data_IF_951833699257
#
_entry.id   IF_951833699257
#
_cell.length_a   1.000
_cell.length_b   1.000
_cell.length_c   1.000
_cell.angle_alpha   90.00
_cell.angle_beta   90.00
_cell.angle_gamma   90.00
#
_symmetry.space_group_name_H-M   'P 1'
#
loop_
_entity.id
_entity.type
_entity.pdbx_description
1 polymer ?
#
# COMPACT_ATOMS: atom_id res chain seq x y z
N UNK A 1 7.80 17.03 16.22
CA UNK A 1 6.27 18.09 16.24
C UNK A 1 5.31 16.98 16.67
N UNK A 2 3.83 17.71 17.53
CA UNK A 2 3.23 16.82 17.98
C UNK A 2 2.15 16.68 16.87
N UNK A 3 1.35 15.30 16.65
CA UNK A 3 0.50 15.10 15.12
C UNK A 3 -0.66 15.80 16.06
N UNK A 4 -1.19 15.99 14.51
CA UNK A 4 -2.86 16.78 14.50
C UNK A 4 -3.67 15.78 14.19
N UNK A 5 -3.62 14.84 15.33
CA UNK A 5 -5.05 14.23 15.40
C UNK A 5 -6.38 15.39 15.98
N UNK A 6 -6.88 15.79 14.84
CA UNK A 6 -8.15 17.04 15.33
C UNK A 6 -9.35 15.74 15.67
N UNK A 7 -9.80 15.54 17.02
CA UNK A 7 -11.17 15.52 17.52
C UNK A 7 -11.59 15.69 16.78
N UNK A 8 -11.96 16.51 15.46
CA UNK A 8 -13.10 17.04 14.41
C UNK A 8 -13.43 15.78 13.38
N UNK A 9 -12.21 15.30 13.09
CA UNK A 9 -12.54 14.10 12.02
C UNK A 9 -12.74 13.09 12.53
N UNK A 10 -14.59 13.07 12.99
CA UNK A 10 -15.40 12.11 13.05
C UNK A 10 -16.03 11.31 11.16
N UNK A 11 -15.51 10.78 11.20
CA UNK A 11 -16.38 10.29 9.93
C UNK A 11 -16.97 8.99 10.29
N UNK A 12 -18.40 8.71 10.00
CA UNK A 12 -19.07 7.35 10.05
C UNK A 12 -18.33 6.05 10.05
N UNK A 13 -18.11 5.32 10.68
CA UNK A 13 -17.16 4.41 11.19
C UNK A 13 -18.58 3.19 11.27
N UNK A 14 -18.76 2.08 10.56
CA UNK A 14 -19.72 0.60 11.32
C UNK A 14 -18.49 -0.32 11.66
N UNK A 15 -19.26 -1.57 12.37
CA UNK A 15 -18.90 -2.61 12.47
C UNK A 15 -18.94 -2.55 14.24
N UNK A 16 -19.62 -1.20 14.60
CA UNK A 16 -19.38 -1.91 16.41
C UNK A 16 -20.61 -2.62 17.04
N UNK A 17 -20.98 -3.15 18.34
CA UNK A 17 -21.77 -3.63 18.89
C UNK A 17 -22.30 -4.78 18.24
N UNK A 18 -23.31 -5.33 18.99
CA UNK A 18 -23.93 -7.06 18.28
C UNK A 18 -25.53 -6.95 18.60
N UNK A 19 -26.16 -7.06 17.59
CA UNK A 19 -25.60 -6.89 16.03
C UNK A 19 -24.66 -5.65 15.85
N UNK A 20 -23.99 -5.95 14.76
CA UNK A 20 -23.24 -5.03 13.93
C UNK A 20 -23.82 -3.72 13.44
N UNK A 21 -23.16 -2.48 14.10
CA UNK A 21 -24.08 -1.17 13.34
C UNK A 21 -23.29 0.00 13.39
N UNK A 22 -24.10 1.33 13.89
CA UNK A 22 -22.55 2.40 13.48
C UNK A 22 -21.94 2.73 14.73
N UNK A 23 -20.51 3.05 14.90
CA UNK A 23 -19.38 3.13 15.96
C UNK A 23 -20.22 4.47 16.80
N UNK A 24 -20.01 4.58 18.11
CA UNK A 24 -20.15 6.14 18.24
C UNK A 24 -19.50 7.32 17.90
N UNK A 25 -19.27 8.51 17.83
CA UNK A 25 -18.85 9.62 17.07
C UNK A 25 -17.38 9.72 17.49
N UNK A 26 -16.54 9.70 16.72
CA UNK A 26 -15.15 9.26 17.62
C UNK A 26 -13.71 10.16 16.52
N UNK A 27 -12.94 10.41 16.99
CA UNK A 27 -12.17 10.85 16.25
C UNK A 27 -10.99 9.33 15.25
N UNK A 28 -11.20 9.92 13.70
CA UNK A 28 -10.34 9.13 13.10
C UNK A 28 -9.34 9.48 12.44
N UNK A 29 -8.21 8.21 12.70
CA UNK A 29 -6.77 8.78 11.98
C UNK A 29 -6.84 8.56 10.09
N UNK A 30 -8.06 8.82 9.97
CA UNK A 30 -8.16 8.38 8.29
C UNK A 30 -8.97 9.42 7.60
N UNK A 31 -9.46 9.32 6.48
CA UNK A 31 -9.91 10.09 5.40
C UNK A 31 -10.28 8.93 4.40
N UNK A 32 -11.70 9.10 3.98
CA UNK A 32 -12.18 8.15 3.47
C UNK A 32 -11.67 9.06 1.79
N UNK A 33 -11.66 7.85 0.87
CA UNK A 33 -11.32 7.78 -0.66
C UNK A 33 -12.19 7.35 -1.89
N UNK A 34 -12.91 8.52 -2.24
CA UNK A 34 -13.84 8.34 -3.35
C UNK A 34 -13.00 8.02 -4.90
N UNK A 35 -13.67 7.38 -5.57
CA UNK A 35 -13.63 7.42 -6.96
C UNK A 35 -13.47 7.98 -8.06
N UNK A 36 -14.21 9.32 -7.84
CA UNK A 36 -14.23 11.25 -7.89
C UNK A 36 -14.54 11.84 -7.33
N UNK A 37 -13.85 12.61 -7.37
CA UNK A 37 -14.30 14.04 -6.40
C UNK A 37 -15.13 14.79 -6.50
N UNK A 38 -16.26 14.16 -5.19
CA UNK A 38 -17.77 14.04 -5.07
C UNK A 38 -18.00 12.97 -3.85
N UNK A 39 -18.51 13.26 -2.85
CA UNK A 39 -18.91 12.73 -1.74
C UNK A 39 -19.77 12.00 -2.35
N UNK A 40 -20.19 11.98 -3.48
CA UNK A 40 -21.67 10.61 -3.63
C UNK A 40 -20.78 9.80 -4.90
N UNK A 41 -19.85 9.72 -4.87
CA UNK A 41 -18.72 9.42 -5.92
C UNK A 41 -18.59 8.12 -4.89
N UNK A 42 -18.53 6.55 -5.15
CA UNK A 42 -18.40 5.09 -4.76
C UNK A 42 -17.12 5.39 -3.99
N UNK A 43 -16.84 4.64 -2.41
CA UNK A 43 -15.79 4.87 -2.32
C UNK A 43 -14.84 3.69 -2.70
N UNK A 44 -13.19 3.65 -2.80
CA UNK A 44 -12.85 3.10 -3.49
C UNK A 44 -12.76 1.58 -3.28
N UNK A 45 -12.38 0.46 -4.34
CA UNK A 45 -12.44 -0.58 -3.75
C UNK A 45 -11.17 -1.27 -4.17
N UNK A 46 -10.86 -2.38 -3.47
CA UNK A 46 -9.32 -3.08 -3.40
C UNK A 46 -9.61 -4.72 -3.70
N UNK A 47 -8.80 -5.26 -4.33
CA UNK A 47 -9.40 -6.57 -5.07
C UNK A 47 -8.75 -7.67 -4.02
N UNK A 48 -8.32 -7.33 -3.38
CA UNK A 48 -7.85 -8.15 -2.26
C UNK A 48 -8.96 -8.50 -1.00
N UNK A 49 -9.67 -7.52 -1.01
CA UNK A 49 -10.41 -7.07 0.27
C UNK A 49 -12.03 -7.22 -0.79
N UNK A 50 -12.36 -6.81 -1.43
CA UNK A 50 -13.39 -6.88 -2.69
C UNK A 50 -13.33 -7.80 -3.94
N UNK A 51 -12.95 -8.77 -4.05
CA UNK A 51 -12.32 -9.09 -5.47
C UNK A 51 -13.86 -9.71 -6.71
N UNK A 52 -14.71 -9.42 -5.89
CA UNK A 52 -15.98 -8.91 -7.08
C UNK A 52 -16.40 -7.84 -7.69
N UNK A 53 -15.48 -6.45 -7.13
CA UNK A 53 -15.22 -5.12 -7.77
C UNK A 53 -16.33 -4.26 -7.00
N UNK A 54 -16.53 -4.99 -5.53
CA UNK A 54 -18.06 -4.10 -5.08
C UNK A 54 -17.51 -2.94 -4.43
N UNK A 55 -17.99 -1.70 -4.14
CA UNK A 55 -17.37 -0.36 -3.49
C UNK A 55 -16.73 -0.39 -2.60
N UNK A 56 -16.22 -0.33 -1.75
CA UNK A 56 -15.27 0.12 -0.23
C UNK A 56 -16.75 0.41 0.67
N UNK A 57 -16.64 0.19 1.59
CA UNK A 57 -17.70 0.21 2.67
C UNK A 57 -17.33 1.29 4.09
N UNK A 58 -17.86 1.67 4.70
CA UNK A 58 -18.02 2.29 6.18
C UNK A 58 -17.45 1.54 7.41
N UNK A 59 -17.53 0.04 7.12
CA UNK A 59 -17.16 -0.65 7.79
C UNK A 59 -16.00 -0.92 8.62
N UNK A 60 -15.36 -0.26 9.74
CA UNK A 60 -13.87 -0.45 9.95
C UNK A 60 -12.99 -1.47 9.58
N UNK A 61 -12.99 -2.28 9.10
CA UNK A 61 -12.46 -3.68 9.00
C UNK A 61 -12.18 -3.86 7.70
N UNK A 62 -13.03 -3.24 6.68
CA UNK A 62 -12.92 -2.61 5.37
C UNK A 62 -11.72 -1.48 5.18
N UNK A 63 -10.52 -1.90 4.16
CA UNK A 63 -9.22 -0.93 4.44
C UNK A 63 -9.19 -0.63 3.02
N UNK A 64 -10.56 -0.49 2.30
CA UNK A 64 -10.24 -0.59 0.39
C UNK A 64 -9.56 0.62 0.44
N UNK A 65 -10.45 1.78 1.12
CA UNK A 65 -10.65 3.20 0.75
C UNK A 65 -10.21 4.10 2.01
N UNK A 66 -9.14 3.99 2.88
CA UNK A 66 -9.19 4.37 4.22
C UNK A 66 -7.24 4.72 3.95
N UNK A 67 -7.49 6.05 3.59
CA UNK A 67 -5.45 6.67 3.88
C UNK A 67 -5.45 6.98 5.27
N UNK A 68 -4.93 6.50 6.04
CA UNK A 68 -4.37 7.04 6.92
C UNK A 68 -3.04 8.13 7.40
N UNK A 69 -3.59 9.03 8.53
CA UNK A 69 -2.59 9.70 8.74
C UNK A 69 -1.04 9.51 8.99
N UNK A 70 -0.27 10.09 8.94
CA UNK A 70 1.36 9.74 9.04
C UNK A 70 2.23 8.96 7.94
N UNK A 71 0.99 8.38 6.71
CA UNK A 71 1.71 8.22 5.41
C UNK A 71 2.06 8.97 4.50
N UNK A 72 2.85 8.71 3.85
CA UNK A 72 3.04 9.83 2.21
C UNK A 72 2.70 9.11 1.35
N UNK A 73 1.82 9.81 0.38
CA UNK A 73 1.53 9.73 -0.96
C UNK A 73 1.91 10.61 -1.87
N UNK A 74 1.37 10.24 -3.14
CA UNK A 74 1.87 10.82 -3.96
C UNK A 74 0.66 11.41 -4.65
N UNK A 75 0.46 12.50 -5.29
CA UNK A 75 -0.66 13.21 -5.60
C UNK A 75 -0.88 12.96 -6.86
N UNK A 76 -2.31 12.56 -7.46
CA UNK A 76 -2.61 12.11 -8.45
C UNK A 76 -3.01 13.25 -9.34
N UNK A 77 -3.96 13.81 -9.22
CA UNK A 77 -4.95 15.08 -9.54
C UNK A 77 -5.15 15.94 -8.17
N UNK A 78 -5.63 16.94 -8.91
CA UNK A 78 -6.50 18.12 -8.42
C UNK A 78 -7.98 18.72 -8.61
N UNK A 79 -8.82 19.00 -7.67
CA UNK A 79 -9.56 19.30 -8.26
C UNK A 79 -10.79 20.43 -7.24
N UNK A 80 -11.42 21.41 -7.63
CA UNK A 80 -11.65 21.87 -6.91
C UNK A 80 -12.29 21.74 -5.49
N UNK A 81 -11.95 21.88 -4.26
CA UNK A 81 -11.63 21.58 -3.10
C UNK A 81 -11.28 20.02 -2.90
N UNK A 82 -10.65 19.27 -3.66
CA UNK A 82 -10.49 17.43 -3.56
C UNK A 82 -8.77 17.47 -4.35
N UNK A 83 -8.45 16.49 -3.76
CA UNK A 83 -7.14 16.06 -3.91
C UNK A 83 -7.39 14.63 -4.37
N UNK A 84 -6.41 14.16 -5.03
CA UNK A 84 -6.07 12.93 -5.96
C UNK A 84 -4.80 12.65 -5.12
N UNK A 85 -4.86 11.29 -4.70
CA UNK A 85 -3.52 10.16 -4.52
C UNK A 85 -3.47 8.90 -5.30
N UNK A 86 -2.08 8.90 -5.62
CA UNK A 86 -2.51 7.30 -6.15
C UNK A 86 -2.23 5.85 -5.05
N UNK A 87 -3.10 5.07 -5.38
CA UNK A 87 -3.93 4.52 -3.91
C UNK A 87 -4.17 3.08 -4.67
N UNK A 88 -3.06 2.00 -4.38
CA UNK A 88 -3.20 0.87 -4.61
C UNK A 88 -3.70 0.82 -5.83
N UNK A 89 -3.29 0.95 -6.70
CA UNK A 89 -2.91 0.87 -8.45
C UNK A 89 -4.06 2.00 -8.98
N UNK A 90 -4.63 2.90 -8.54
CA UNK A 90 -5.84 3.55 -9.02
C UNK A 90 -5.66 5.43 -8.23
N UNK A 91 -6.84 6.09 -8.51
CA UNK A 91 -6.75 7.10 -8.06
C UNK A 91 -7.76 6.99 -6.89
N UNK A 92 -7.08 7.83 -5.94
CA UNK A 92 -8.27 7.98 -4.37
C UNK A 92 -8.67 9.33 -4.01
N UNK A 93 -9.86 10.21 -4.59
CA UNK A 93 -10.42 11.34 -3.78
C UNK A 93 -10.98 11.60 -2.67
N UNK A 94 -10.05 12.95 -2.00
CA UNK A 94 -10.54 13.23 -0.55
C UNK A 94 -10.91 14.56 -0.83
N UNK A 95 -11.12 15.18 -0.18
CA UNK A 95 -11.37 16.44 0.26
C UNK A 95 -10.06 17.20 0.74
N UNK A 96 -10.09 17.49 0.58
CA UNK A 96 -8.77 19.01 0.59
C UNK A 96 -8.63 20.18 0.23
N UNK A 97 -8.84 21.44 1.28
CA UNK A 97 -8.79 22.57 0.42
C UNK A 97 -8.00 23.26 1.22
N UNK A 98 -7.53 24.14 0.46
CA UNK A 98 -7.06 25.54 1.17
C UNK A 98 -7.04 25.84 2.48
N UNK A 99 -8.92 25.88 2.98
CA UNK A 99 -8.90 26.51 3.80
C UNK A 99 -9.53 25.24 5.03
N UNK A 100 -9.60 24.25 4.42
CA UNK A 100 -9.68 22.59 5.52
C UNK A 100 -8.49 22.13 4.81
N UNK A 101 -7.06 22.08 5.04
CA UNK A 101 -6.55 21.00 4.58
C UNK A 101 -6.66 19.93 5.71
N UNK A 102 -6.34 18.44 4.56
CA UNK A 102 -6.55 17.69 5.13
C UNK A 102 -4.84 16.65 5.05
N UNK A 103 -4.20 17.52 4.34
CA UNK A 103 -3.13 16.77 3.93
C UNK A 103 -1.80 18.02 4.30
N UNK A 104 -0.24 17.07 4.90
CA UNK A 104 0.67 18.61 5.15
C UNK A 104 1.25 18.12 3.98
N UNK A 105 2.01 19.44 3.33
CA UNK A 105 2.74 18.77 1.85
C UNK A 105 4.10 18.76 2.41
N UNK A 106 4.59 17.80 1.67
CA UNK A 106 6.35 17.07 1.89
C UNK A 106 6.78 16.53 0.65
N UNK A 107 7.97 16.55 0.73
CA UNK A 107 8.90 16.35 -0.21
C UNK A 107 9.47 14.51 -0.18
N UNK A 108 8.81 13.32 -0.80
CA UNK A 108 9.66 12.04 -0.74
C UNK A 108 9.77 11.70 -2.16
N UNK A 109 10.95 10.94 -1.89
CA UNK A 109 11.28 10.02 -3.39
C UNK A 109 10.09 9.19 -4.28
N UNK A 110 9.72 9.34 -5.32
CA UNK A 110 8.71 8.33 -5.84
C UNK A 110 9.79 7.33 -6.88
N UNK A 111 8.62 5.92 -7.20
CA UNK A 111 8.76 4.76 -8.05
C UNK A 111 7.74 5.45 -9.02
N UNK A 112 8.07 4.92 -10.49
CA UNK A 112 7.22 4.89 -11.33
C UNK A 112 7.78 3.85 -12.23
N UNK A 113 6.41 2.80 -13.31
CA UNK A 113 7.25 2.22 -14.26
C UNK A 113 8.01 2.46 -15.06
N UNK A 114 9.25 1.37 -15.52
CA UNK A 114 10.01 2.06 -16.29
C UNK A 114 9.37 2.41 -17.84
N UNK A 115 10.12 3.59 -18.40
CA UNK A 115 9.15 4.46 -19.51
C UNK A 115 9.19 3.10 -20.75
N UNK A 116 8.06 2.81 -21.29
CA UNK A 116 7.56 2.20 -22.60
C UNK A 116 7.15 0.87 -21.89
N UNK A 117 7.04 0.71 -20.27
CA UNK A 117 6.29 -1.08 -20.13
C UNK A 117 4.66 -0.21 -20.00
N UNK A 118 3.70 -1.05 -20.03
CA UNK A 118 2.54 -1.14 -19.23
C UNK A 118 2.07 -0.65 -17.98
N UNK A 119 3.20 -1.74 -17.06
CA UNK A 119 2.94 -1.88 -15.91
C UNK A 119 4.13 -2.89 -15.38
N UNK A 120 4.62 -2.10 -13.92
CA UNK A 120 5.31 -2.88 -13.17
C UNK A 120 4.54 -3.95 -12.04
N UNK A 121 5.07 -4.86 -12.15
CA UNK A 121 4.16 -5.61 -11.12
C UNK A 121 4.56 -5.29 -9.63
N UNK A 122 3.73 -6.41 -8.79
CA UNK A 122 3.60 -5.61 -7.38
C UNK A 122 3.56 -6.72 -6.80
N UNK A 123 4.43 -7.40 -5.65
CA UNK A 123 4.89 -8.01 -4.69
C UNK A 123 4.51 -7.71 -3.02
N UNK A 124 4.18 -9.25 -2.61
CA UNK A 124 3.97 -9.09 -1.34
C UNK A 124 4.72 -9.21 -0.31
N UNK A 125 6.32 -9.69 -0.84
CA UNK A 125 7.53 -10.58 -0.34
C UNK A 125 8.65 -10.08 -1.32
N UNK A 126 9.82 -10.25 -0.69
CA UNK A 126 11.37 -9.94 -1.40
C UNK A 126 12.03 -11.41 -1.63
N UNK A 127 11.85 -12.47 -1.15
CA UNK A 127 12.07 -13.24 -1.39
C UNK A 127 12.78 -13.70 -2.74
N UNK A 128 14.09 -14.37 -2.66
CA UNK A 128 15.04 -14.55 -3.52
C UNK A 128 14.77 -15.41 -4.87
N UNK A 129 15.66 -15.48 -5.99
CA UNK A 129 15.52 -16.31 -7.13
C UNK A 129 15.79 -18.10 -6.66
N UNK A 130 15.02 -18.94 -7.46
CA UNK A 130 15.19 -20.02 -7.11
C UNK A 130 16.82 -20.57 -6.51
N UNK A 131 17.51 -19.99 -7.84
CA UNK A 131 19.25 -20.13 -8.12
C UNK A 131 19.80 -19.66 -6.26
N UNK A 132 19.63 -19.09 -5.28
CA UNK A 132 19.68 -18.62 -4.26
C UNK A 132 19.89 -19.25 -3.60
N UNK A 133 18.88 -20.69 -3.42
CA UNK A 133 18.40 -21.44 -2.34
C UNK A 133 19.50 -22.53 -2.25
N UNK A 134 20.15 -23.23 -1.51
CA UNK A 134 20.87 -24.74 -1.27
C UNK A 134 20.44 -26.13 -2.19
N UNK A 135 21.09 -26.73 -3.17
CA UNK A 135 20.42 -27.97 -3.37
C UNK A 135 20.01 -29.00 -2.00
N UNK A 136 18.85 -28.92 -2.26
CA UNK A 136 17.89 -29.67 -1.31
C UNK A 136 16.90 -29.22 -0.47
N UNK A 137 17.00 -28.09 -1.35
CA UNK A 137 15.83 -26.99 -0.36
C UNK A 137 14.79 -26.25 -1.11
N UNK A 138 13.76 -26.52 -1.66
CA UNK A 138 12.37 -25.98 -1.96
C UNK A 138 12.39 -24.53 -1.94
N UNK A 139 12.66 -23.88 -3.10
CA UNK A 139 12.30 -22.42 -2.73
C UNK A 139 11.37 -22.01 -2.53
N UNK A 140 11.05 -20.78 -2.30
CA UNK A 140 9.47 -19.83 -2.32
C UNK A 140 9.60 -19.26 -3.15
N UNK A 141 8.40 -19.85 -4.37
CA UNK A 141 7.94 -19.14 -5.48
C UNK A 141 7.78 -17.54 -4.96
N UNK A 142 7.68 -16.79 -6.02
CA UNK A 142 7.91 -15.14 -5.88
C UNK A 142 6.66 -15.13 -6.78
N UNK A 143 5.10 -14.71 -6.59
CA UNK A 143 4.30 -14.52 -7.30
C UNK A 143 3.56 -12.94 -7.46
N UNK A 144 3.78 -12.52 -7.98
CA UNK A 144 3.08 -11.07 -8.05
C UNK A 144 1.57 -11.58 -7.36
N UNK A 145 0.98 -10.10 -6.50
CA UNK A 145 -0.35 -10.08 -6.13
C UNK A 145 -0.63 -9.76 -7.31
N UNK A 146 -2.55 -9.34 -6.93
CA UNK A 146 -3.33 -8.78 -7.79
C UNK A 146 -3.32 -7.34 -8.54
N UNK A 147 -1.76 -6.77 -8.47
CA UNK A 147 -1.80 -5.16 -8.51
C UNK A 147 -0.96 -4.98 -9.43
N UNK A 148 -0.96 -4.01 -10.07
CA UNK A 148 0.18 -3.56 -10.92
C UNK A 148 0.41 -2.06 -10.55
N UNK A 149 1.82 -1.39 -10.81
CA UNK A 149 1.83 0.00 -11.07
C UNK A 149 1.86 0.54 -12.58
N UNK A 150 0.55 0.76 -13.53
CA UNK A 150 0.16 0.84 -14.50
C UNK A 150 0.71 2.31 -14.92
N UNK A 151 1.65 2.52 -15.78
CA UNK A 151 2.27 3.95 -17.02
C UNK A 151 1.78 4.88 -16.07
N UNK A 152 2.13 5.81 -15.63
CA UNK A 152 2.29 7.63 -15.53
C UNK A 152 1.89 7.32 -13.71
N UNK A 153 1.26 6.24 -12.92
CA UNK A 153 1.50 6.40 -11.63
C UNK A 153 2.97 6.09 -11.10
N UNK A 154 2.91 7.01 -9.55
CA UNK A 154 3.51 7.05 -8.69
C UNK A 154 3.66 6.65 -7.24
N UNK A 155 4.31 5.84 -6.69
CA UNK A 155 4.28 5.37 -5.18
C UNK A 155 5.68 5.64 -4.89
N UNK A 156 5.58 5.71 -3.53
CA UNK A 156 6.39 7.02 -2.29
C UNK A 156 7.45 5.58 -2.00
N UNK A 157 8.36 5.87 -1.66
CA UNK A 157 9.09 4.96 -0.87
C UNK A 157 8.99 4.76 -0.02
N UNK A 158 8.63 3.76 1.12
CA UNK A 158 8.77 3.47 2.43
C UNK A 158 10.41 3.41 3.47
N UNK A 159 11.39 2.93 2.10
CA UNK A 159 12.81 3.10 2.64
C UNK A 159 13.49 3.47 1.40
N UNK A 160 14.87 4.01 2.03
CA UNK A 160 15.49 4.87 0.75
C UNK A 160 16.11 4.18 -0.30
N UNK A 161 16.28 3.31 0.30
CA UNK A 161 17.78 1.95 -0.76
C UNK A 161 16.45 0.75 -0.82
N UNK A 162 16.74 0.33 -2.22
CA UNK A 162 16.49 -1.38 -2.16
C UNK A 162 17.06 -2.30 -1.43
N UNK A 163 16.12 -2.97 -0.84
CA UNK A 163 16.62 -4.13 -0.18
C UNK A 163 16.79 -5.15 -1.55
N UNK A 164 17.98 -6.33 -0.74
CA UNK A 164 18.39 -6.78 -1.59
C UNK A 164 17.20 -8.65 -0.89
N UNK A 165 16.61 -9.19 -2.12
CA UNK A 165 16.17 -10.28 -1.81
C UNK A 165 16.44 -11.66 -1.17
N UNK A 166 16.15 -11.74 0.13
CA UNK A 166 16.58 -12.52 1.02
C UNK A 166 15.30 -13.67 1.36
N UNK A 167 15.85 -14.69 2.08
CA UNK A 167 14.91 -15.45 2.90
C UNK A 167 15.48 -16.41 3.94
N UNK A 168 15.20 -16.08 4.94
CA UNK A 168 15.48 -16.87 6.89
C UNK A 168 14.77 -17.62 6.32
N UNK A 169 15.61 -18.78 5.87
CA UNK A 169 14.81 -20.18 6.42
C UNK A 169 15.25 -20.79 7.51
N UNK A 170 13.83 -20.40 8.51
CA UNK A 170 14.07 -21.15 9.73
C UNK A 170 12.26 -22.04 10.16
N UNK A 171 13.15 -23.55 9.44
CA UNK A 171 11.63 -24.47 9.49
C UNK A 171 11.42 -25.09 10.88
N UNK A 172 12.49 -25.10 11.82
CA UNK A 172 12.61 -25.80 13.53
C UNK A 172 12.42 -24.88 14.66
N UNK A 173 12.64 -25.10 15.90
CA UNK A 173 12.99 -24.14 16.46
C UNK A 173 14.43 -24.60 17.33
N UNK A 174 14.93 -25.85 16.89
CA UNK A 174 16.38 -26.18 17.59
C UNK A 174 16.90 -26.72 16.22
N UNK A 175 17.07 -26.18 15.44
CA UNK A 175 17.96 -26.21 13.96
C UNK A 175 18.52 -27.51 14.28
N UNK A 176 17.12 -28.32 13.91
CA UNK A 176 17.51 -29.85 13.78
C UNK A 176 17.82 -30.00 12.38
N UNK A 177 17.54 -29.56 11.46
CA UNK A 177 17.15 -29.97 9.99
C UNK A 177 18.88 -29.43 9.28
N UNK A 178 19.06 -29.29 7.76
CA UNK A 178 20.32 -29.33 7.29
C UNK A 178 19.70 -27.50 6.81
N UNK A 179 20.70 -26.43 6.82
CA UNK A 179 20.11 -25.04 6.52
C UNK A 179 19.49 -24.34 7.53
N UNK A 180 18.84 -24.97 7.97
CA UNK A 180 17.97 -24.05 9.55
C UNK A 180 18.50 -22.86 9.87
N UNK A 181 17.97 -22.07 9.76
CA UNK A 181 18.22 -20.75 10.43
C UNK A 181 19.46 -20.08 9.72
N UNK A 182 19.38 -20.02 8.47
CA UNK A 182 19.93 -19.52 7.58
C UNK A 182 19.44 -18.31 6.77
N UNK A 183 20.33 -17.25 6.34
CA UNK A 183 19.55 -16.48 5.44
C UNK A 183 20.28 -16.46 4.00
N UNK A 184 18.86 -16.71 2.92
CA UNK A 184 19.23 -17.05 1.80
C UNK A 184 19.44 -15.45 1.09
N UNK A 185 20.20 -15.28 0.44
CA UNK A 185 20.67 -14.29 -0.40
C UNK A 185 20.24 -14.32 -1.80
N UNK A 186 19.55 -13.47 -2.10
CA UNK A 186 19.47 -13.75 -3.90
C UNK A 186 20.05 -12.26 -4.72
N UNK A 187 19.99 -12.33 -5.46
CA UNK A 187 20.70 -10.97 -6.50
C UNK A 187 19.43 -10.12 -6.91
N UNK A 188 18.47 -10.37 -7.12
CA UNK A 188 17.11 -9.16 -7.73
C UNK A 188 17.55 -8.11 -6.11
N UNK A 189 16.70 -6.70 -6.56
CA UNK A 189 16.36 -5.93 -5.47
C UNK A 189 15.34 -5.44 -5.79
N UNK A 190 14.77 -5.16 -4.48
CA UNK A 190 13.16 -4.57 -4.39
C UNK A 190 13.55 -3.28 -3.68
N UNK A 191 12.60 -2.34 -4.15
CA UNK A 191 12.21 -1.52 -3.49
C UNK A 191 10.58 -1.67 -2.71
N UNK A 192 10.71 -1.28 -1.08
CA UNK A 192 9.98 -1.07 -0.66
C UNK A 192 8.88 0.35 -0.65
N UNK A 193 7.17 0.16 -1.30
CA UNK A 193 6.48 1.05 -1.55
C UNK A 193 5.68 1.46 -0.06
N UNK A 194 4.75 2.36 0.03
CA UNK A 194 3.24 2.71 0.46
C UNK A 194 2.50 2.47 -1.21
N UNK A 195 1.66 1.60 -0.78
CA UNK A 195 0.74 1.18 -1.66
C UNK A 195 -0.60 0.78 -0.75
N UNK A 196 -1.81 1.87 -1.13
CA UNK A 196 -2.89 1.74 -0.19
C UNK A 196 -2.41 1.75 1.19
N UNK A 197 -3.62 1.27 1.78
CA UNK A 197 -3.30 1.19 3.53
C UNK A 197 -1.85 0.53 3.58
N UNK A 198 -0.92 -0.70 3.23
CA UNK A 198 -0.26 -1.52 3.62
C UNK A 198 1.18 -0.78 2.36
N UNK A 199 2.04 -1.74 2.32
CA UNK A 199 3.33 -1.80 2.13
C UNK A 199 3.43 -2.48 1.17
N UNK A 200 4.29 -2.59 0.13
CA UNK A 200 4.90 -3.82 -0.90
C UNK A 200 5.77 -3.41 -1.62
N UNK A 201 6.59 -4.42 -2.21
CA UNK A 201 7.62 -4.64 -2.82
C UNK A 201 7.54 -4.26 -4.75
N UNK A 202 8.73 -3.90 -5.05
CA UNK A 202 8.38 -4.18 -6.86
C UNK A 202 9.98 -4.34 -6.99
N UNK A 203 9.99 -4.70 -7.97
CA UNK A 203 11.54 -5.16 -8.72
C UNK A 203 11.88 -4.08 -8.83
N UNK A 204 13.39 -3.80 -8.39
CA UNK A 204 14.17 -2.58 -8.79
C UNK A 204 14.46 -2.57 -10.50
N UNK A 205 14.63 -3.43 -10.97
CA UNK A 205 14.34 -3.80 -12.69
C UNK A 205 13.61 -3.23 -13.57
N UNK A 206 12.21 -3.17 -12.43
CA UNK A 206 11.06 -2.90 -13.28
C UNK A 206 10.34 -1.44 -12.95
N UNK A 207 11.06 -0.88 -12.70
CA UNK A 207 10.89 0.89 -12.05
C UNK A 207 12.12 1.98 -12.15
N UNK A 208 11.31 3.05 -11.84
CA UNK A 208 12.16 4.27 -12.26
C UNK A 208 12.33 4.98 -10.62
N UNK A 209 13.46 5.39 -10.08
CA UNK A 209 13.03 6.85 -9.29
C UNK A 209 13.18 8.00 -9.97
N UNK A 210 12.17 8.86 -8.98
CA UNK A 210 11.38 10.12 -9.40
C UNK A 210 12.02 11.10 -8.52
#
# INVERSE_FOLDING_TARGET
MPWNYSSSNQPIVRGCGTPPGDCPAQGASFVYLHTAPSDSAPLLSDPAIHPDGSPGTTNGADLSDKAVAGLQFAVAGQAAGWTAIWFGGQQGWFRDSRNASTTVPTRGQTISAVPGAASAPVYGRAYPEAAAYPTGVTPQAVVPLQYTIAAGQRYVLAERHPVRADYYYAKTIDNSIPFDHTDFQGSDLYYLIYFGHRTAYVRAADVVLN
#
